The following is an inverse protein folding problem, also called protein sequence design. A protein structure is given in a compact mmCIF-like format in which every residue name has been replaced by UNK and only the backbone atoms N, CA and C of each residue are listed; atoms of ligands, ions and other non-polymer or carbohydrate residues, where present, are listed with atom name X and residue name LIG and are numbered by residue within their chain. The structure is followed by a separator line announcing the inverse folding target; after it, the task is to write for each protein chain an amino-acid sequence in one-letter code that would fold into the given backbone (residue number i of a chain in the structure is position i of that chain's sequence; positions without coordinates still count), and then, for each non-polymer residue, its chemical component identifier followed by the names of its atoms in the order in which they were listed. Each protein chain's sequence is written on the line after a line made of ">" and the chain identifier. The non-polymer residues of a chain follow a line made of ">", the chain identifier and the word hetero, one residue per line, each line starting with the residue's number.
data_IF_646476252685
#
_entry.id   IF_646476252685
#
_cell.length_a   1.000
_cell.length_b   1.000
_cell.length_c   1.000
_cell.angle_alpha   90.00
_cell.angle_beta   90.00
_cell.angle_gamma   90.00
#
_symmetry.space_group_name_H-M   'P 1'
#
loop_
_entity.id
_entity.type
_entity.pdbx_description
1 polymer ?
#
# COMPACT_ATOMS: atom_id res chain seq x y z
N UNK A 1 8.80 13.13 -26.75
CA UNK A 1 7.94 14.60 -26.21
C UNK A 1 7.66 13.83 -25.30
N UNK A 2 8.02 13.23 -23.96
CA UNK A 2 7.94 12.39 -22.65
C UNK A 2 6.45 13.97 -22.02
N UNK A 3 5.51 13.47 -22.07
CA UNK A 3 4.72 14.49 -21.16
C UNK A 3 4.73 13.75 -19.40
N UNK A 4 5.21 15.05 -19.05
CA UNK A 4 5.18 15.05 -17.67
C UNK A 4 3.93 15.44 -17.58
N UNK A 5 3.02 14.57 -16.98
CA UNK A 5 1.76 14.86 -16.83
C UNK A 5 1.57 14.96 -15.22
N UNK A 6 1.41 16.84 -14.92
CA UNK A 6 1.48 16.94 -13.77
C UNK A 6 0.59 15.79 -12.71
N UNK A 7 0.56 15.27 -11.96
CA UNK A 7 0.17 14.33 -10.58
C UNK A 7 -0.57 15.27 -9.96
N UNK A 8 -1.54 15.94 -10.42
CA UNK A 8 -2.37 17.04 -9.45
C UNK A 8 -3.33 15.65 -8.58
N UNK A 9 -2.70 14.90 -7.91
CA UNK A 9 -3.55 14.08 -6.90
C UNK A 9 -2.87 14.06 -5.36
N UNK A 10 -3.45 13.60 -4.33
CA UNK A 10 -3.61 13.70 -2.96
C UNK A 10 -1.79 12.04 -2.74
N UNK A 11 -0.99 12.25 -3.14
CA UNK A 11 0.11 11.24 -2.70
C UNK A 11 0.36 11.27 -1.19
N UNK A 12 -0.20 10.09 -0.26
CA UNK A 12 -0.33 10.16 0.65
C UNK A 12 0.99 8.96 1.36
N UNK A 13 2.02 9.60 1.57
CA UNK A 13 3.38 8.94 1.95
C UNK A 13 3.37 9.15 3.13
N UNK A 14 2.70 7.68 4.15
CA UNK A 14 2.62 7.92 5.29
C UNK A 14 4.51 7.33 6.16
N UNK A 15 4.87 7.76 6.70
CA UNK A 15 6.34 6.75 7.32
C UNK A 15 5.42 5.47 8.06
N UNK A 16 5.87 4.66 8.42
CA UNK A 16 5.66 4.00 9.61
C UNK A 16 6.94 2.84 9.88
N UNK A 17 7.73 2.67 11.28
CA UNK A 17 8.81 2.17 11.79
C UNK A 17 9.02 1.10 10.58
N UNK A 18 10.06 0.99 9.92
CA UNK A 18 9.97 -0.42 8.81
C UNK A 18 9.56 -0.57 7.36
N UNK A 19 8.62 0.61 7.51
CA UNK A 19 7.85 0.45 5.77
C UNK A 19 7.33 1.73 5.44
N UNK A 20 6.89 2.09 4.62
CA UNK A 20 6.47 3.27 4.05
C UNK A 20 5.05 3.18 3.22
N UNK A 21 3.59 3.44 3.13
CA UNK A 21 2.66 2.96 3.16
C UNK A 21 2.26 4.64 1.81
N UNK A 22 2.14 3.58 0.56
CA UNK A 22 2.14 4.53 -0.18
C UNK A 22 0.18 4.57 -0.93
N UNK A 23 -0.11 5.57 -1.23
CA UNK A 23 -1.48 5.98 -1.22
C UNK A 23 -1.97 7.26 -2.05
N UNK A 24 -2.23 6.44 -3.87
CA UNK A 24 -2.29 7.42 -5.16
C UNK A 24 -3.83 7.31 -5.58
N UNK A 25 -5.15 7.85 -4.88
CA UNK A 25 -6.31 7.86 -5.22
C UNK A 25 -6.55 7.97 -6.38
N UNK A 26 -5.95 8.82 -7.30
CA UNK A 26 -6.23 9.26 -8.61
C UNK A 26 -5.77 8.16 -9.76
N UNK A 27 -4.84 7.14 -9.28
CA UNK A 27 -4.68 6.17 -10.23
C UNK A 27 -4.96 4.94 -9.61
N UNK A 28 -5.86 4.61 -8.16
CA UNK A 28 -5.95 3.30 -7.95
C UNK A 28 -4.66 2.57 -7.51
N UNK A 29 -4.19 3.13 -7.01
CA UNK A 29 -2.51 2.48 -6.78
C UNK A 29 -1.83 3.05 -5.31
N UNK A 30 -2.24 1.76 -4.73
CA UNK A 30 -2.04 1.25 -3.30
C UNK A 30 -0.99 0.46 -2.79
N UNK A 31 0.27 0.48 -2.34
CA UNK A 31 0.84 -0.30 -1.68
C UNK A 31 1.63 -0.07 -0.62
N UNK A 32 2.45 -1.03 -0.05
CA UNK A 32 3.37 -0.94 1.06
C UNK A 32 5.13 -1.40 1.12
N UNK A 33 5.46 -0.52 1.12
CA UNK A 33 6.85 -1.07 1.14
C UNK A 33 7.60 -1.32 2.28
N UNK A 34 8.33 -2.45 2.34
CA UNK A 34 8.63 -2.86 4.01
C UNK A 34 10.64 -2.88 3.76
N UNK A 35 11.07 -2.59 4.53
CA UNK A 35 12.30 -2.33 4.54
C UNK A 35 12.69 -3.85 4.65
N UNK A 36 14.10 -4.41 4.21
CA UNK A 36 14.80 -5.70 4.60
C UNK A 36 14.96 -5.97 5.71
N UNK A 37 14.16 -7.36 6.30
CA UNK A 37 14.94 -7.92 7.70
C UNK A 37 13.72 -7.19 8.64
N UNK A 38 12.40 -5.95 8.01
CA UNK A 38 11.48 -5.60 8.84
C UNK A 38 10.96 -6.42 10.24
N UNK A 39 10.65 -6.49 11.23
CA UNK A 39 10.19 -7.13 11.89
C UNK A 39 8.63 -7.35 12.23
N UNK A 40 8.27 -8.56 12.66
CA UNK A 40 6.77 -9.06 11.91
C UNK A 40 5.44 -8.17 12.75
N UNK A 41 6.40 -7.64 14.26
CA UNK A 41 5.47 -5.95 14.80
C UNK A 41 5.15 -4.99 13.82
N UNK A 42 6.23 -4.33 13.29
CA UNK A 42 6.45 -3.62 12.39
C UNK A 42 5.39 -3.65 10.82
N UNK A 43 5.21 -4.52 10.59
CA UNK A 43 4.63 -5.23 9.70
C UNK A 43 2.94 -4.96 9.76
N UNK A 44 2.44 -5.62 11.01
CA UNK A 44 1.66 -5.21 11.63
C UNK A 44 0.89 -4.02 11.85
N UNK A 45 2.13 -3.12 12.61
CA UNK A 45 1.83 -1.82 12.69
C UNK A 45 1.62 -1.16 11.39
N UNK A 46 2.21 -1.08 10.03
CA UNK A 46 1.69 -0.76 8.71
C UNK A 46 0.48 -1.07 8.47
N UNK A 47 0.39 -2.37 8.26
CA UNK A 47 -1.45 -3.11 7.70
C UNK A 47 -2.23 -2.64 8.63
N UNK A 48 -2.46 -2.37 9.58
CA UNK A 48 -3.38 -1.58 10.60
C UNK A 48 -3.29 -0.21 10.59
N UNK A 49 -2.24 0.72 9.91
CA UNK A 49 -2.44 1.92 9.36
C UNK A 49 -3.07 2.06 7.98
N UNK A 50 -3.06 1.35 7.25
CA UNK A 50 -3.63 0.83 5.47
C UNK A 50 -4.70 0.46 6.68
N UNK A 51 -5.27 -0.49 7.03
CA UNK A 51 -6.79 -0.95 7.41
C UNK A 51 -7.59 0.47 7.92
N UNK A 52 -6.63 1.59 8.83
CA UNK A 52 -7.26 2.55 9.09
C UNK A 52 -7.88 3.31 7.89
N UNK A 53 -7.51 3.54 6.71
CA UNK A 53 -7.84 4.35 5.44
C UNK A 53 -8.15 3.10 5.10
N UNK A 54 -9.13 2.03 4.88
CA UNK A 54 -9.94 1.52 4.07
C UNK A 54 -9.07 0.42 3.42
N UNK A 55 -8.27 0.01 3.75
CA UNK A 55 -7.39 -0.91 2.69
C UNK A 55 -6.20 -1.77 3.27
N UNK A 56 -6.07 -3.13 2.14
CA UNK A 56 -6.19 -4.11 2.90
C UNK A 56 -5.23 -4.74 2.03
N UNK A 57 -4.41 -5.82 1.85
CA UNK A 57 -3.54 -6.42 1.43
C UNK A 57 -4.28 -7.36 0.10
N UNK A 58 -3.99 -6.97 -0.90
CA UNK A 58 -4.74 -8.10 -2.01
C UNK A 58 -4.97 -9.40 -1.67
N UNK A 59 -5.89 -10.83 -1.67
CA UNK A 59 -5.94 -11.85 -1.41
C UNK A 59 -5.20 -12.87 -2.22
N UNK A 60 -4.80 -14.19 -1.36
CA UNK A 60 -3.53 -15.04 -1.74
C UNK A 60 -3.77 -15.26 -3.44
N UNK A 61 -2.89 -14.49 -4.33
CA UNK A 61 -3.12 -15.30 -5.68
C UNK A 61 -3.27 -14.21 -6.81
N UNK A 62 -3.50 -12.85 -5.69
CA UNK A 62 -4.20 -11.71 -6.91
C UNK A 62 -3.45 -10.55 -6.77
N UNK A 63 -2.44 -10.40 -5.39
CA UNK A 63 -0.99 -9.99 -5.35
C UNK A 63 0.21 -10.62 -4.60
N UNK A 64 1.27 -10.69 -4.97
CA UNK A 64 2.42 -11.65 -4.10
C UNK A 64 2.98 -10.26 -4.10
N UNK A 65 3.60 -10.24 -2.76
CA UNK A 65 4.69 -9.58 -2.66
C UNK A 65 6.20 -9.10 -3.59
N UNK A 66 6.34 -8.42 -3.95
CA UNK A 66 7.82 -8.03 -5.07
C UNK A 66 8.72 -7.55 -4.12
N UNK A 67 9.81 -8.48 -5.00
CA UNK A 67 11.53 -7.52 -4.58
C UNK A 67 11.69 -7.14 -5.03
N UNK A 68 12.18 -5.45 -4.61
CA UNK A 68 12.29 -4.19 -6.03
C UNK A 68 14.00 -4.25 -5.64
N UNK A 69 14.49 -4.04 -6.52
CA UNK A 69 16.16 -3.82 -6.47
C UNK A 69 17.13 -3.82 -5.53
N UNK A 70 16.26 -2.28 -4.31
CA UNK A 70 17.02 -2.15 -3.81
C UNK A 70 16.67 -3.23 -2.42
N UNK A 71 15.88 -3.92 -2.63
CA UNK A 71 16.07 -5.16 -1.29
C UNK A 71 14.70 -5.29 -0.58
N UNK A 72 14.11 -4.03 -0.82
CA UNK A 72 12.98 -3.88 -0.36
C UNK A 72 11.77 -4.48 -0.71
N UNK A 73 10.83 -4.70 0.34
CA UNK A 73 9.70 -5.56 -0.50
C UNK A 73 8.40 -5.14 -0.73
N UNK A 74 7.88 -5.18 -1.77
CA UNK A 74 6.58 -3.83 -1.87
C UNK A 74 5.36 -4.91 -1.98
N UNK A 75 3.99 -4.60 -1.17
CA UNK A 75 2.67 -5.10 -1.39
C UNK A 75 1.95 -4.53 -1.38
N UNK A 76 0.96 -5.04 -2.59
CA UNK A 76 -0.02 -4.11 -3.16
C UNK A 76 -1.09 -4.44 -2.33
N UNK A 77 -1.85 -3.34 -2.29
CA UNK A 77 -2.97 -3.06 -1.39
C UNK A 77 -4.41 -2.83 -2.07
N UNK A 78 -5.24 -2.99 -1.96
CA UNK A 78 -7.00 -2.72 -2.08
C UNK A 78 -7.72 -2.00 -1.30
N UNK A 79 -8.55 -1.35 -1.99
CA UNK A 79 -9.77 -0.39 -1.11
C UNK A 79 -10.93 -1.51 -0.78
N UNK A 80 -11.14 -1.64 0.88
CA UNK A 80 -11.70 -2.48 0.83
C UNK A 80 -13.04 -1.70 1.22
N UNK A 81 -13.95 -1.92 0.47
CA UNK A 81 -15.71 -1.15 0.22
C UNK A 81 -16.22 -2.13 0.84
N UNK A 82 -15.98 -1.41 2.18
CA UNK A 82 -17.33 -2.61 3.16
C UNK A 82 -18.68 -2.38 2.46
N UNK A 83 -19.35 -3.42 1.57
CA UNK A 83 -20.62 -3.24 1.15
C UNK A 83 -21.27 -3.47 2.83
N UNK A 84 -21.50 -2.14 3.27
CA UNK A 84 -22.70 -2.24 4.19
C UNK A 84 -24.01 -1.62 3.21
N UNK A 85 -24.72 -3.23 2.76
CA UNK A 85 -25.69 -3.28 2.24
C UNK A 85 -26.01 -4.25 1.22
N UNK A 86 -26.70 -5.65 1.42
CA UNK A 86 -28.17 -5.06 1.65
C UNK A 86 -28.63 -6.38 2.73
N UNK A 87 -29.43 -5.99 3.59
CA UNK A 87 -31.29 -6.25 4.47
C UNK A 87 -31.27 -7.85 4.52
#
# INVERSE_FOLDING_TARGET
>A
MSATVPLAGTLHIAPVPGAVLYVDEDQWHYHLTLDRGVRPKAVRSALQAAQALGLAPLEEGEGDPYFLDDGRIRMDLARVFNFEGAA
#
